data_IF_183720857614
#
_entry.id   IF_183720857614
#
_cell.length_a   1.000
_cell.length_b   1.000
_cell.length_c   1.000
_cell.angle_alpha   90.00
_cell.angle_beta   90.00
_cell.angle_gamma   90.00
#
_symmetry.space_group_name_H-M   'P 1'
#
loop_
_entity.id
_entity.type
_entity.pdbx_description
1 polymer ?
#
# COMPACT_ATOMS: atom_id res chain seq x y z
N UNK A 1 17.89 0.50 11.17
CA UNK A 1 17.17 1.14 9.61
C UNK A 1 16.31 2.41 10.28
N UNK A 2 15.89 3.25 8.79
CA UNK A 2 15.05 3.81 9.26
C UNK A 2 13.83 3.99 9.97
N UNK A 3 13.26 2.47 9.58
CA UNK A 3 12.04 2.04 10.33
C UNK A 3 12.40 1.67 12.35
N UNK A 4 13.73 1.27 12.64
CA UNK A 4 14.25 0.97 13.75
C UNK A 4 14.16 1.96 14.23
N UNK A 5 14.73 3.79 13.69
CA UNK A 5 15.27 4.76 14.54
C UNK A 5 13.89 5.74 14.28
N UNK A 6 13.06 5.57 13.63
CA UNK A 6 11.89 6.29 13.44
C UNK A 6 10.72 6.41 14.87
N UNK A 7 10.53 7.96 15.03
CA UNK A 7 9.31 8.12 16.30
C UNK A 7 7.66 7.54 15.27
N UNK A 8 7.77 6.80 14.30
CA UNK A 8 6.22 6.13 13.63
C UNK A 8 6.34 5.16 14.31
N UNK A 9 5.28 4.60 15.22
CA UNK A 9 4.48 3.52 15.68
C UNK A 9 4.10 2.34 14.23
N UNK A 10 4.13 2.76 13.02
CA UNK A 10 3.15 2.23 12.06
C UNK A 10 3.33 3.03 10.71
N UNK A 11 3.56 2.32 9.79
CA UNK A 11 3.94 2.30 8.48
C UNK A 11 3.16 1.94 7.21
N UNK A 12 2.01 2.56 6.64
CA UNK A 12 1.29 1.69 5.65
C UNK A 12 1.44 2.95 4.25
N UNK A 13 1.48 2.06 2.96
CA UNK A 13 1.00 2.40 1.99
C UNK A 13 -0.02 2.40 1.61
N UNK A 14 -0.12 3.96 0.56
CA UNK A 14 -1.26 4.18 -0.14
C UNK A 14 -1.95 3.10 -1.02
N UNK A 15 -3.10 3.48 -1.61
CA UNK A 15 -3.69 1.43 -2.22
C UNK A 15 -4.45 2.86 -3.47
N UNK A 16 -5.73 2.43 -4.41
CA UNK A 16 -6.27 3.05 -5.00
C UNK A 16 -7.47 3.24 -4.36
N UNK A 17 -8.86 3.23 -4.93
CA UNK A 17 -9.95 4.19 -4.33
C UNK A 17 -10.68 2.57 -3.21
N UNK A 18 -10.66 2.04 -3.40
CA UNK A 18 -11.54 0.58 -2.74
C UNK A 18 -10.78 0.63 -1.26
N UNK A 19 -12.01 0.63 -0.64
CA UNK A 19 -13.05 0.90 -0.39
C UNK A 19 -13.96 2.47 -0.80
N UNK A 20 -14.49 2.50 -1.66
CA UNK A 20 -14.99 3.85 -2.23
C UNK A 20 -15.55 4.73 -0.71
N UNK A 21 -16.53 4.08 -0.46
CA UNK A 21 -16.66 4.86 0.76
C UNK A 21 -15.99 5.40 1.67
N UNK A 22 -14.61 5.01 2.02
CA UNK A 22 -13.53 5.49 3.05
C UNK A 22 -12.96 6.22 1.90
N UNK A 23 -12.55 5.99 0.57
CA UNK A 23 -11.96 7.01 -0.57
C UNK A 23 -12.65 8.56 -0.69
N UNK A 24 -14.34 8.32 -0.59
CA UNK A 24 -15.01 9.48 -1.12
C UNK A 24 -14.91 10.08 0.48
N UNK A 25 -14.78 9.56 1.96
CA UNK A 25 -15.03 10.46 2.83
C UNK A 25 -13.30 10.69 3.42
N UNK A 26 -12.27 10.25 3.47
CA UNK A 26 -10.90 11.05 3.71
C UNK A 26 -10.18 11.23 2.50
N UNK A 27 -10.07 10.64 1.40
CA UNK A 27 -9.16 11.20 0.43
C UNK A 27 -8.40 10.54 -0.16
N UNK A 28 -8.25 8.97 0.99
CA UNK A 28 -7.46 8.05 0.42
C UNK A 28 -7.45 6.76 1.28
N UNK A 29 -7.02 5.99 1.38
CA UNK A 29 -6.69 4.02 1.61
C UNK A 29 -5.49 3.80 1.73
N UNK A 30 -5.69 2.94 2.75
CA UNK A 30 -4.16 2.28 2.49
C UNK A 30 -4.50 0.77 2.07
N UNK A 31 -2.98 0.09 1.60
CA UNK A 31 -3.12 -1.26 1.46
C UNK A 31 -3.25 -2.36 2.26
N UNK A 32 -4.26 -2.92 1.95
CA UNK A 32 -4.05 -4.06 3.47
C UNK A 32 -2.91 -4.94 3.93
N UNK A 33 -2.62 -5.17 2.72
CA UNK A 33 -1.33 -6.26 2.69
C UNK A 33 0.06 -5.25 2.90
N UNK A 34 0.42 -3.72 2.54
CA UNK A 34 1.33 -3.28 3.10
C UNK A 34 1.01 -1.98 4.05
N UNK A 35 1.51 -3.02 5.34
CA UNK A 35 1.51 -2.13 6.92
C UNK A 35 2.70 -2.86 7.40
N UNK A 36 3.54 -1.59 8.33
CA UNK A 36 4.87 -2.12 9.16
C UNK A 36 4.14 -1.75 10.46
N UNK A 37 4.32 -2.99 11.57
CA UNK A 37 4.11 -2.38 12.71
C UNK A 37 4.73 -2.70 13.70
N UNK A 38 5.12 -1.70 14.53
CA UNK A 38 6.06 -1.51 15.94
C UNK A 38 5.63 -2.19 17.13
N UNK A 39 5.76 -3.18 17.96
CA UNK A 39 5.47 -3.97 18.67
C UNK A 39 5.69 -2.67 19.87
N UNK A 40 4.41 -1.76 19.77
CA UNK A 40 4.23 -0.49 20.93
C UNK A 40 3.05 -1.06 22.01
N UNK A 41 2.89 -0.59 22.98
CA UNK A 41 1.52 -0.77 23.68
C UNK A 41 0.58 -0.62 22.73
N UNK A 42 0.88 1.08 22.26
CA UNK A 42 -0.27 1.44 21.43
C UNK A 42 -0.72 0.73 20.00
N UNK A 43 0.14 0.35 19.81
CA UNK A 43 0.04 -0.87 17.69
C UNK A 43 -0.55 -1.87 18.87
N UNK A 44 -0.20 -2.48 19.53
CA UNK A 44 -0.60 -3.87 20.12
C UNK A 44 -2.55 -3.14 20.36
N UNK A 45 -2.55 -2.71 21.49
CA UNK A 45 -4.31 -1.96 21.19
C UNK A 45 -4.82 -1.83 19.91
N UNK A 46 -4.12 -1.34 18.87
CA UNK A 46 -4.90 -1.09 17.53
C UNK A 46 -4.89 -2.21 16.91
N UNK A 47 -3.86 -2.74 16.90
CA UNK A 47 -3.94 -4.77 16.19
C UNK A 47 -5.19 -5.80 17.12
N UNK A 48 -5.14 -5.34 18.31
CA UNK A 48 -6.71 -5.90 19.16
C UNK A 48 -7.79 -5.47 18.67
N UNK A 49 -7.95 -3.89 18.64
CA UNK A 49 -9.06 -3.76 18.19
C UNK A 49 -9.16 -4.09 16.24
N UNK A 50 -8.55 -4.46 15.71
CA UNK A 50 -8.54 -5.33 14.39
C UNK A 50 -8.92 -6.37 14.06
N UNK A 51 -8.16 -6.81 15.52
CA UNK A 51 -8.92 -8.64 15.22
C UNK A 51 -9.71 -8.48 15.85
N UNK A 52 -10.30 -7.90 16.80
CA UNK A 52 -11.90 -8.26 17.58
C UNK A 52 -13.49 -7.20 16.62
N UNK A 53 -12.70 -6.92 15.29
CA UNK A 53 -13.63 -6.72 14.43
C UNK A 53 -13.66 -7.65 13.08
N UNK A 54 -12.52 -7.79 13.04
CA UNK A 54 -12.32 -9.12 11.45
C UNK A 54 -12.99 -10.35 11.79
N UNK A 55 -13.25 -10.82 13.44
CA UNK A 55 -13.41 -11.80 13.41
C UNK A 55 -12.71 -13.23 13.07
N UNK A 56 -13.01 -14.53 12.28
CA UNK A 56 -12.32 -15.56 11.45
C UNK A 56 -11.85 -14.88 10.34
N UNK A 57 -12.82 -14.66 9.72
CA UNK A 57 -12.44 -14.03 7.98
C UNK A 57 -12.32 -12.86 7.55
N UNK A 58 -11.69 -11.59 7.31
CA UNK A 58 -12.02 -10.38 6.76
C UNK A 58 -11.42 -10.18 5.91
N UNK A 59 -11.47 -8.86 5.00
CA UNK A 59 -10.88 -8.15 4.34
C UNK A 59 -10.47 -7.37 4.83
N UNK A 60 -9.03 -7.33 4.69
CA UNK A 60 -8.04 -6.77 5.65
C UNK A 60 -7.81 -5.13 5.48
N UNK A 61 -7.75 -5.28 3.98
CA UNK A 61 -8.23 -3.82 2.74
C UNK A 61 -9.60 -3.18 3.45
N UNK A 62 -10.25 -3.79 3.51
CA UNK A 62 -11.61 -2.88 3.99
C UNK A 62 -11.70 -2.75 5.63
N UNK A 63 -11.46 -3.69 6.44
CA UNK A 63 -11.05 -3.56 7.69
C UNK A 63 -10.14 -2.31 8.33
N UNK A 64 -9.12 -2.34 7.86
CA UNK A 64 -7.99 -1.36 8.30
C UNK A 64 -8.86 0.17 8.28
N UNK A 65 -8.93 0.17 6.35
CA UNK A 65 -9.96 1.50 6.04
C UNK A 65 -10.96 2.02 7.27
N UNK A 66 -11.82 0.96 7.16
CA UNK A 66 -12.80 1.79 7.58
C UNK A 66 -12.69 1.58 9.22
N UNK A 67 -11.41 0.94 10.06
CA UNK A 67 -10.92 1.61 11.34
C UNK A 67 -10.31 2.88 11.91
N UNK A 68 -9.26 3.20 10.63
CA UNK A 68 -9.13 4.13 10.59
C UNK A 68 -9.59 6.00 10.25
N UNK A 69 -10.77 5.07 9.33
CA UNK A 69 -11.52 6.47 9.01
C UNK A 69 -12.52 6.53 9.91
N UNK A 70 -12.96 5.76 10.67
CA UNK A 70 -14.37 6.02 11.60
C UNK A 70 -13.98 6.21 13.24
N UNK A 71 -12.90 5.07 13.22
CA UNK A 71 -12.61 4.97 15.29
C UNK A 71 -11.25 5.25 16.04
N UNK A 72 -10.32 5.56 14.75
CA UNK A 72 -9.13 5.77 15.41
C UNK A 72 -9.50 7.53 16.02
N UNK A 73 -9.45 8.42 15.53
CA UNK A 73 -9.89 9.43 15.40
C UNK A 73 -8.82 10.40 15.23
N UNK A 74 -7.98 9.83 14.26
CA UNK A 74 -6.79 10.30 13.99
C UNK A 74 -6.60 11.80 13.67
N UNK A 75 -5.87 12.51 14.06
CA UNK A 75 -5.08 13.72 13.74
C UNK A 75 -4.24 13.83 12.86
N UNK A 76 -4.70 14.09 11.49
CA UNK A 76 -3.94 13.87 10.18
C UNK A 76 -2.77 15.34 10.09
N UNK A 77 -1.65 15.65 9.83
CA UNK A 77 -0.73 16.23 9.40
C UNK A 77 -0.78 16.42 8.29
N UNK A 78 -1.71 17.30 7.24
CA UNK A 78 -1.50 17.31 5.68
C UNK A 78 -0.97 18.79 5.99
N UNK A 79 -0.26 19.06 4.71
CA UNK A 79 0.26 20.46 4.11
C UNK A 79 -0.35 20.90 2.79
N UNK A 80 -1.56 20.00 2.43
CA UNK A 80 -2.58 20.40 1.20
C UNK A 80 -1.75 19.63 -0.05
N UNK A 81 -0.72 20.34 0.09
CA UNK A 81 -0.26 19.82 -1.06
C UNK A 81 0.33 18.34 -1.77
N UNK A 82 -0.83 16.88 -1.12
CA UNK A 82 -0.51 15.97 -1.43
C UNK A 82 -0.93 15.02 -2.61
N UNK A 83 -2.04 15.84 -3.29
CA UNK A 83 -2.88 16.27 -4.65
C UNK A 83 -1.51 16.53 -5.66
N UNK A 84 -0.57 17.29 -5.49
CA UNK A 84 0.45 18.08 -6.57
C UNK A 84 1.18 17.31 -6.58
N UNK A 85 0.60 15.89 -7.78
CA UNK A 85 1.37 15.36 -8.60
C UNK A 85 2.15 15.97 -9.70
N UNK A 86 3.59 15.24 -9.94
CA UNK A 86 4.30 15.22 -10.82
C UNK A 86 2.95 14.63 -11.85
N UNK A 87 2.67 16.16 -12.72
CA UNK A 87 2.09 15.29 -13.77
C UNK A 87 2.70 14.56 -15.01
N UNK A 88 2.22 12.99 -14.15
CA UNK A 88 2.18 12.22 -15.19
C UNK A 88 1.20 12.06 -16.72
N UNK A 89 2.33 12.76 -17.52
CA UNK A 89 2.21 13.28 -19.04
C UNK A 89 0.90 12.85 -19.30
N UNK A 90 -0.29 13.68 -19.31
CA UNK A 90 -1.83 12.70 -20.11
C UNK A 90 -1.87 13.20 -21.79
N UNK A 91 -0.34 13.79 -21.80
CA UNK A 91 -0.82 14.08 -22.99
C UNK A 91 -0.74 12.72 -24.34
N UNK A 92 -0.23 11.52 -23.63
CA UNK A 92 -0.46 9.82 -24.14
C UNK A 92 -1.12 9.00 -24.31
N UNK A 93 -2.40 9.51 -23.44
CA UNK A 93 -3.73 8.57 -23.53
C UNK A 93 -4.21 8.85 -24.42
N UNK A 94 -3.96 8.13 -25.30
CA UNK A 94 -5.00 8.34 -26.92
C UNK A 94 -6.37 7.56 -25.95
N UNK A 95 -7.58 8.21 -26.14
CA UNK A 95 -9.13 7.97 -25.57
C UNK A 95 -9.30 6.46 -26.04
N UNK A 96 -8.78 6.03 -26.93
CA UNK A 96 -9.32 4.51 -27.14
C UNK A 96 -9.00 3.35 -26.30
N UNK A 97 -7.96 3.64 -24.75
CA UNK A 97 -7.88 2.46 -24.13
C UNK A 97 -8.19 3.17 -23.02
N UNK A 98 -9.52 3.95 -22.79
CA UNK A 98 -9.73 4.08 -20.87
C UNK A 98 -10.40 3.24 -20.28
N UNK A 99 -10.97 1.86 -20.62
CA UNK A 99 -11.40 0.67 -20.14
C UNK A 99 -9.82 -0.38 -19.89
N UNK A 100 -8.82 0.09 -20.75
CA UNK A 100 -7.58 -1.18 -20.17
C UNK A 100 -6.27 -0.36 -19.66
N UNK A 101 -6.48 1.19 -19.28
CA UNK A 101 -5.60 1.60 -18.75
C UNK A 101 -5.49 1.42 -17.15
N UNK A 102 -4.57 0.67 -16.57
CA UNK A 102 -4.69 0.92 -15.11
C UNK A 102 -3.88 2.42 -14.55
N UNK A 103 -3.53 3.07 -15.56
CA UNK A 103 -3.64 5.07 -14.86
C UNK A 103 -4.58 5.29 -14.48
N UNK A 104 -6.27 5.11 -15.36
CA UNK A 104 -7.77 5.71 -14.32
C UNK A 104 -7.42 6.01 -12.90
N UNK A 105 -7.39 4.08 -12.36
CA UNK A 105 -7.71 3.84 -11.12
C UNK A 105 -6.72 4.74 -10.46
N UNK A 106 -5.39 5.63 -10.61
CA UNK A 106 -4.82 6.66 -10.10
C UNK A 106 -4.67 8.10 -9.98
N UNK A 107 -5.83 8.14 -10.78
CA UNK A 107 -6.31 9.46 -10.90
C UNK A 107 -6.87 10.67 -10.22
N UNK A 108 -6.17 11.24 -9.24
CA UNK A 108 -6.90 12.14 -7.83
C UNK A 108 -6.45 11.11 -7.02
N UNK A 109 -5.94 10.54 -6.36
CA UNK A 109 -5.18 9.97 -5.83
C UNK A 109 -3.55 10.99 -4.83
N UNK A 110 -3.89 10.02 -3.60
CA UNK A 110 -2.69 11.22 -2.63
C UNK A 110 -1.50 10.69 -3.25
N UNK A 111 -0.58 11.77 -3.53
CA UNK A 111 1.23 11.06 -3.68
C UNK A 111 2.02 11.49 -2.95
N UNK A 112 1.92 12.21 -2.11
CA UNK A 112 2.85 12.69 -1.49
C UNK A 112 2.49 11.58 0.41
N UNK A 113 3.46 11.46 1.13
CA UNK A 113 3.10 10.76 2.40
C UNK A 113 2.90 11.91 3.10
N UNK A 114 2.28 11.18 3.97
CA UNK A 114 1.68 12.47 5.80
C UNK A 114 1.65 11.30 6.51
N UNK A 115 1.21 12.58 7.66
CA UNK A 115 1.37 11.36 9.29
C UNK A 115 0.49 12.13 9.88
N UNK A 116 0.30 11.11 10.84
CA UNK A 116 -1.15 11.21 11.86
C UNK A 116 -0.72 10.54 12.92
N UNK A 117 -1.58 11.11 13.80
CA UNK A 117 -1.59 10.28 15.82
C UNK A 117 -3.15 9.95 15.84
N UNK A 118 -3.23 8.89 16.10
CA UNK A 118 -4.68 8.38 16.93
C UNK A 118 -4.60 8.84 17.74
N UNK A 119 -5.79 9.56 18.54
CA UNK A 119 -6.39 10.03 19.52
C UNK A 119 -6.63 8.55 20.66
N UNK A 120 -7.52 7.80 19.87
CA UNK A 120 -8.06 6.97 20.44
C UNK A 120 -7.08 5.85 21.38
N UNK A 121 -5.25 5.88 20.55
CA UNK A 121 -4.74 4.84 20.96
C UNK A 121 -3.63 5.38 20.83
N UNK A 122 -3.26 6.77 20.61
CA UNK A 122 -2.15 7.14 20.80
C UNK A 122 -0.98 6.71 19.90
N UNK A 123 -1.08 5.85 18.80
CA UNK A 123 -0.18 5.16 18.22
C UNK A 123 -0.03 6.69 17.07
N UNK A 124 1.89 6.68 16.77
CA UNK A 124 1.70 7.35 15.24
C UNK A 124 2.20 7.02 13.70
N UNK A 125 1.41 7.06 13.24
CA UNK A 125 1.59 6.72 11.69
C UNK A 125 2.38 7.30 10.73
N UNK A 126 3.01 6.86 10.06
CA UNK A 126 3.62 7.11 8.74
C UNK A 126 3.13 6.83 7.24
N UNK A 127 2.38 7.17 6.49
CA UNK A 127 2.00 6.86 4.94
C UNK A 127 2.61 7.41 4.10
N UNK A 128 3.42 6.39 3.46
CA UNK A 128 4.78 6.23 2.73
C UNK A 128 4.44 7.35 0.93
N UNK A 129 5.53 8.31 0.70
CA UNK A 129 4.93 8.91 -1.08
C UNK A 129 4.39 7.59 -1.77
N UNK A 130 3.61 8.09 -2.39
CA UNK A 130 2.93 6.73 -3.01
C UNK A 130 4.34 5.86 -4.08
N UNK A 131 4.83 6.52 -4.58
CA UNK A 131 6.37 6.07 -5.38
C UNK A 131 7.05 5.62 -4.80
N UNK A 132 6.92 5.80 -3.10
CA UNK A 132 7.89 4.74 -2.62
C UNK A 132 7.49 3.80 -1.96
N UNK A 133 6.67 3.01 -2.03
CA UNK A 133 5.50 1.73 -1.61
C UNK A 133 4.34 1.72 -2.24
N UNK A 134 4.07 1.04 -3.24
CA UNK A 134 2.75 1.12 -4.47
C UNK A 134 2.44 0.23 -4.92
N UNK A 135 1.61 -0.25 -5.00
CA UNK A 135 0.99 -1.19 -5.99
C UNK A 135 1.48 -1.77 -7.74
N UNK A 136 2.55 -2.30 -7.76
CA UNK A 136 3.07 -2.53 -8.97
C UNK A 136 2.28 -3.34 -9.76
N UNK A 137 2.28 -2.90 -10.96
CA UNK A 137 1.75 -3.31 -12.31
C UNK A 137 2.02 -4.99 -12.44
N UNK A 138 1.16 -6.08 -12.88
CA UNK A 138 1.70 -7.48 -12.83
C UNK A 138 2.94 -7.83 -13.87
N UNK A 139 2.78 -7.04 -14.47
CA UNK A 139 4.42 -7.03 -15.35
C UNK A 139 5.00 -5.60 -15.65
N UNK A 140 6.01 -5.20 -14.95
CA UNK A 140 6.92 -4.32 -14.49
C UNK A 140 7.33 -3.72 -16.24
N UNK A 141 7.17 -3.04 -16.45
CA UNK A 141 7.96 -2.12 -17.58
C UNK A 141 9.21 -1.49 -16.85
N UNK A 142 9.43 -0.75 -16.24
CA UNK A 142 10.46 0.28 -15.81
C UNK A 142 10.17 -0.66 -13.88
N UNK A 143 11.73 -0.53 -13.58
CA UNK A 143 12.19 -0.09 -12.03
C UNK A 143 11.62 0.83 -11.80
N UNK A 144 11.15 0.68 -10.58
CA UNK A 144 11.11 2.14 -9.44
C UNK A 144 12.05 2.98 -9.06
N UNK A 145 12.57 4.13 -9.52
CA UNK A 145 13.83 4.54 -8.65
C UNK A 145 13.44 4.79 -7.25
N UNK A 146 14.18 4.67 -6.58
CA UNK A 146 13.83 4.94 -4.87
C UNK A 146 12.43 4.19 -4.24
N UNK A 147 11.98 3.00 -4.94
CA UNK A 147 10.98 2.69 -4.03
C UNK A 147 11.69 1.44 -3.31
N UNK A 148 11.39 1.56 -2.19
CA UNK A 148 11.14 0.01 -0.73
C UNK A 148 10.50 -0.84 -1.09
N UNK A 149 9.62 -0.96 -1.67
CA UNK A 149 8.52 -2.22 -1.24
C UNK A 149 7.22 -1.85 -2.75
N UNK A 150 7.37 -2.96 -4.01
CA UNK A 150 6.40 -3.09 -4.88
C UNK A 150 5.63 -4.48 -4.39
N UNK A 151 4.35 -3.93 -4.10
CA UNK A 151 3.56 -5.45 -4.29
C UNK A 151 2.77 -5.81 -5.71
N UNK A 152 2.56 -6.57 -6.67
CA UNK A 152 2.52 -7.08 -7.54
C UNK A 152 0.96 -6.82 -7.59
N UNK A 153 0.66 -6.38 -8.73
CA UNK A 153 -1.36 -6.91 -8.60
C UNK A 153 -1.19 -7.96 -9.49
N UNK A 154 -2.10 -8.89 -8.51
CA UNK A 154 -2.46 -10.65 -9.24
C UNK A 154 -4.04 -10.20 -10.16
N UNK A 155 -4.30 -10.53 -11.37
CA UNK A 155 -5.40 -10.62 -11.69
C UNK A 155 -6.35 -11.71 -11.18
N UNK A 156 -7.14 -10.66 -10.49
CA UNK A 156 -8.46 -11.31 -9.76
C UNK A 156 -8.92 -12.75 -10.03
N UNK A 157 -8.54 -13.01 -11.43
CA UNK A 157 -9.35 -14.06 -12.17
C UNK A 157 -7.96 -15.23 -11.53
N UNK A 158 -6.92 -14.72 -11.93
CA UNK A 158 -5.34 -15.75 -11.42
C UNK A 158 -5.40 -15.83 -9.98
N UNK A 159 -5.59 -14.81 -9.13
CA UNK A 159 -5.49 -14.96 -7.74
C UNK A 159 -6.28 -15.91 -6.76
N UNK A 160 -7.64 -16.53 -7.40
CA UNK A 160 -8.33 -17.82 -6.77
C UNK A 160 -8.12 -18.42 -7.90
N UNK A 161 -7.31 -18.78 -8.68
CA UNK A 161 -7.29 -20.28 -9.45
C UNK A 161 -5.86 -20.93 -8.91
N UNK A 162 -4.97 -19.65 -8.73
CA UNK A 162 -3.76 -20.09 -8.32
C UNK A 162 -3.34 -19.69 -7.10
N UNK A 163 -2.98 -20.09 -5.56
CA UNK A 163 -2.11 -19.31 -4.21
C UNK A 163 -0.85 -18.70 -4.97
N UNK A 164 -0.24 -19.47 -5.39
CA UNK A 164 0.58 -19.17 -6.36
C UNK A 164 1.02 -18.31 -7.45
N UNK A 165 -0.01 -17.36 -7.96
CA UNK A 165 0.00 -16.38 -8.93
C UNK A 165 0.59 -15.01 -7.88
N UNK A 166 0.30 -15.23 -6.72
CA UNK A 166 0.95 -13.72 -6.23
C UNK A 166 2.64 -14.32 -6.24
N UNK A 167 2.93 -15.41 -5.77
CA UNK A 167 4.47 -15.58 -5.56
C UNK A 167 5.13 -15.58 -6.82
N UNK A 168 4.32 -16.16 -8.05
CA UNK A 168 4.86 -15.82 -9.73
C UNK A 168 4.90 -14.62 -9.77
N UNK A 169 4.16 -13.51 -9.71
CA UNK A 169 4.23 -12.06 -9.80
C UNK A 169 5.29 -11.15 -9.24
N UNK A 170 5.60 -12.05 -7.96
CA UNK A 170 6.57 -11.83 -6.73
C UNK A 170 7.80 -11.97 -7.79
N UNK A 171 8.23 -13.15 -7.83
CA UNK A 171 9.13 -13.52 -8.89
C UNK A 171 9.42 -13.05 -10.45
N UNK A 172 8.72 -12.66 -10.87
CA UNK A 172 8.66 -11.77 -12.08
C UNK A 172 8.91 -9.98 -11.80
N UNK A 173 8.46 -9.99 -10.50
CA UNK A 173 9.43 -8.50 -10.62
C UNK A 173 10.78 -8.81 -9.68
N UNK A 174 11.28 -9.53 -8.83
CA UNK A 174 12.48 -9.89 -8.39
C UNK A 174 13.51 -10.25 -9.91
N UNK A 175 13.21 -10.96 -10.92
CA UNK A 175 13.62 -11.14 -12.22
C UNK A 175 13.71 -9.74 -12.72
N UNK A 176 12.86 -9.07 -12.76
CA UNK A 176 13.11 -7.44 -13.52
C UNK A 176 13.43 -6.38 -13.30
N UNK A 177 13.57 -6.18 -11.74
CA UNK A 177 14.04 -5.53 -10.40
C UNK A 177 15.35 -5.99 -9.72
N UNK A 178 16.32 -6.57 -10.13
CA UNK A 178 17.18 -6.79 -9.41
C UNK A 178 17.49 -6.48 -8.63
N UNK A 179 17.49 -6.60 -6.97
CA UNK A 179 18.32 -5.60 -5.64
C UNK A 179 19.61 -6.72 -5.78
N UNK A 180 20.23 -6.52 -4.60
CA UNK A 180 21.18 -6.98 -3.86
C UNK A 180 20.63 -7.97 -3.16
N UNK A 181 19.57 -8.48 -2.72
CA UNK A 181 19.22 -9.51 -2.13
C UNK A 181 18.68 -10.20 -2.98
N UNK A 182 18.10 -10.14 -4.28
CA UNK A 182 17.75 -11.00 -5.00
C UNK A 182 19.07 -11.79 -5.95
N UNK A 183 20.45 -10.86 -5.53
CA UNK A 183 21.64 -11.77 -6.26
C UNK A 183 22.19 -12.70 -5.37
N UNK A 184 21.87 -12.51 -4.18
CA UNK A 184 22.51 -13.58 -3.10
C UNK A 184 21.54 -14.48 -3.14
N UNK A 185 20.14 -14.82 -3.27
CA UNK A 185 19.17 -15.82 -3.08
C UNK A 185 19.54 -17.17 -4.20
N UNK A 186 20.77 -17.25 -4.34
CA UNK A 186 20.97 -18.75 -4.81
C UNK A 186 20.91 -19.52 -4.01
N UNK A 187 19.74 -19.90 -3.46
CA UNK A 187 19.42 -20.80 -2.51
C UNK A 187 18.62 -21.88 -2.66
N UNK A 188 19.71 -23.53 -3.12
CA UNK A 188 19.28 -24.36 -3.53
C UNK A 188 17.90 -24.38 -3.72
N UNK A 189 16.97 -24.86 -4.75
CA UNK A 189 15.60 -25.80 -5.02
C UNK A 189 15.33 -26.07 -3.62
N UNK A 190 14.33 -26.35 -3.30
CA UNK A 190 13.71 -27.32 -2.13
C UNK A 190 13.44 -28.31 -2.88
N UNK A 191 13.73 -29.31 -3.01
CA UNK A 191 13.39 -30.77 -3.45
C UNK A 191 12.72 -31.66 -2.45
#
# INVERSE_FOLDING_TARGET
>A
SELEQSEFDVFHALETKHPEEVFNKQGFVFCGGMGWFRSTPSVIQFVEMLQSKCGILCDDQILINVVVANELDIEWNRTGDEHKERTIRTADIDEKHRFENHYDRLVGLVTKGFTGVSRKTGHKMKVWDRDFAYRGKPNPSECPENNWVSMPIVDAVVRWKTPLAKMKAFDTWDEHCPNEYSRGSSVNSFR
#
